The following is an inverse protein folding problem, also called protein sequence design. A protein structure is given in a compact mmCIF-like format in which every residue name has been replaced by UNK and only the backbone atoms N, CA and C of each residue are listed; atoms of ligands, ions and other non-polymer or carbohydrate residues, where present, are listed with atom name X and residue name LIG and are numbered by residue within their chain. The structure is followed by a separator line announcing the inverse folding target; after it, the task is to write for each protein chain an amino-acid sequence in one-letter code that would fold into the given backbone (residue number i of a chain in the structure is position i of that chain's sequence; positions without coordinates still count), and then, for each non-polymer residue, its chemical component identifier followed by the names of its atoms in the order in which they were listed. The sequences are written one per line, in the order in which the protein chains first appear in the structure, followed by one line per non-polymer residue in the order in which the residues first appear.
data_IF_377996315949
#
_entry.id   IF_377996315949
#
_cell.length_a   1.000
_cell.length_b   1.000
_cell.length_c   1.000
_cell.angle_alpha   90.00
_cell.angle_beta   90.00
_cell.angle_gamma   90.00
#
_symmetry.space_group_name_H-M   'P 1'
#
loop_
_entity.id
_entity.type
_entity.pdbx_description
1 polymer ?
#
# COMPACT_ATOMS: atom_id res chain seq x y z
N UNK A 1 -65.16 -53.81 5.60
CA UNK A 1 -64.56 -54.66 5.77
C UNK A 1 -63.33 -54.73 4.84
N UNK A 2 -62.08 -54.36 5.67
CA UNK A 2 -60.69 -54.11 5.10
C UNK A 2 -60.82 -52.35 4.63
N UNK A 3 -59.78 -51.82 5.61
CA UNK A 3 -59.17 -50.31 5.01
C UNK A 3 -58.14 -50.73 3.27
N UNK A 4 -58.20 -49.75 3.03
CA UNK A 4 -56.69 -49.05 1.49
C UNK A 4 -56.62 -47.63 2.55
N UNK A 5 -55.22 -48.65 3.19
CA UNK A 5 -54.35 -47.43 3.36
C UNK A 5 -53.35 -47.29 1.85
N UNK A 6 -53.95 -45.89 2.04
CA UNK A 6 -53.24 -45.32 0.38
C UNK A 6 -51.94 -44.39 1.18
N UNK A 7 -50.65 -44.74 0.58
CA UNK A 7 -49.45 -44.52 1.38
C UNK A 7 -49.53 -42.90 0.36
N UNK A 8 -48.94 -41.75 1.74
CA UNK A 8 -49.03 -40.60 1.24
C UNK A 8 -46.89 -40.64 1.70
N UNK A 9 -46.74 -40.65 -0.04
CA UNK A 9 -45.13 -40.73 -0.10
C UNK A 9 -44.79 -39.03 0.25
N UNK A 10 -44.23 -38.81 1.28
CA UNK A 10 -43.22 -37.39 1.55
C UNK A 10 -42.12 -37.05 0.98
N UNK A 11 -42.69 -36.01 -0.47
CA UNK A 11 -40.65 -35.86 -0.75
C UNK A 11 -40.80 -33.96 -0.75
N UNK A 12 -40.48 -34.10 0.35
CA UNK A 12 -40.09 -32.20 1.18
C UNK A 12 -38.79 -32.32 0.82
N UNK A 13 -37.83 -32.15 -0.51
CA UNK A 13 -36.67 -31.33 -0.58
C UNK A 13 -36.40 -30.17 -0.03
N UNK A 14 -35.65 -30.05 1.32
CA UNK A 14 -35.29 -28.67 1.77
C UNK A 14 -33.90 -28.15 1.09
N UNK A 15 -34.32 -27.54 0.11
CA UNK A 15 -32.75 -27.09 -0.55
C UNK A 15 -32.24 -25.71 0.42
N UNK A 16 -30.88 -27.18 0.70
CA UNK A 16 -30.60 -25.89 1.58
C UNK A 16 -29.07 -25.30 1.11
N UNK A 17 -29.73 -24.17 0.20
CA UNK A 17 -28.65 -22.88 -0.60
C UNK A 17 -27.49 -22.29 0.57
N UNK A 18 -26.93 -23.70 1.28
CA UNK A 18 -25.76 -22.84 1.89
C UNK A 18 -25.27 -21.42 1.44
N UNK A 19 -25.33 -20.41 1.54
CA UNK A 19 -24.59 -19.38 1.37
C UNK A 19 -22.94 -19.66 1.69
N UNK A 20 -21.63 -20.20 0.81
CA UNK A 20 -20.58 -20.04 1.04
C UNK A 20 -20.21 -18.64 0.99
N UNK A 21 -19.22 -18.02 2.43
CA UNK A 21 -18.92 -17.17 2.32
C UNK A 21 -17.27 -17.32 2.74
N UNK A 22 -16.89 -17.41 1.24
CA UNK A 22 -15.14 -17.07 1.18
C UNK A 22 -14.93 -16.33 2.05
N UNK A 23 -13.42 -17.02 2.94
CA UNK A 23 -12.62 -15.98 3.77
C UNK A 23 -11.75 -15.72 2.44
N UNK A 24 -11.31 -14.27 2.45
CA UNK A 24 -10.44 -13.92 1.87
C UNK A 24 -9.02 -13.78 1.83
N UNK A 25 -8.31 -14.58 1.30
CA UNK A 25 -6.67 -13.89 1.65
C UNK A 25 -6.05 -13.05 1.81
N UNK A 26 -5.40 -12.54 2.93
CA UNK A 26 -4.88 -11.27 3.16
C UNK A 26 -3.26 -11.57 3.14
N UNK A 27 -2.99 -10.55 2.22
CA UNK A 27 -1.47 -10.04 2.30
C UNK A 27 -1.66 -8.71 2.01
N UNK A 28 -0.46 -8.79 3.02
CA UNK A 28 0.50 -7.60 3.92
C UNK A 28 1.42 -6.84 3.03
N UNK A 29 1.62 -5.38 2.19
CA UNK A 29 2.47 -5.23 1.48
C UNK A 29 3.44 -4.13 2.11
N UNK A 30 4.94 -4.11 2.79
CA UNK A 30 4.97 -2.77 2.93
C UNK A 30 6.17 -1.88 1.32
N UNK A 31 5.71 -0.49 1.28
CA UNK A 31 6.53 0.04 0.58
C UNK A 31 7.02 1.18 1.41
N UNK A 32 8.36 1.74 1.06
CA UNK A 32 9.50 2.28 1.56
C UNK A 32 8.98 3.35 0.26
N UNK A 33 9.26 4.49 0.70
CA UNK A 33 9.22 5.96 -0.12
C UNK A 33 10.56 6.02 -0.70
N UNK A 34 11.02 6.04 -1.82
CA UNK A 34 12.14 6.84 -2.99
C UNK A 34 12.48 8.34 -2.06
N UNK A 35 13.29 8.37 -2.92
CA UNK A 35 14.32 9.80 -2.55
C UNK A 35 13.44 10.24 -3.64
N UNK A 36 12.97 11.75 -3.38
CA UNK A 36 12.24 12.92 -4.35
C UNK A 36 10.81 12.31 -4.68
N UNK A 37 10.70 11.13 -4.31
CA UNK A 37 9.24 10.97 -5.05
C UNK A 37 8.02 11.78 -3.96
N UNK A 38 7.20 12.41 -4.66
CA UNK A 38 5.81 12.86 -4.32
C UNK A 38 4.99 11.50 -3.93
N UNK A 39 3.97 12.58 -3.31
CA UNK A 39 2.52 11.54 -2.99
C UNK A 39 2.19 10.71 -3.98
N UNK A 40 2.06 11.61 -5.25
CA UNK A 40 1.14 10.61 -6.49
C UNK A 40 2.19 9.54 -6.79
N UNK A 41 3.31 9.76 -7.08
CA UNK A 41 4.49 9.07 -7.03
C UNK A 41 4.36 7.65 -6.54
N UNK A 42 4.42 7.88 -5.06
CA UNK A 42 4.56 6.90 -4.37
C UNK A 42 2.77 5.90 -4.18
N UNK A 43 2.03 6.33 -4.47
CA UNK A 43 0.63 5.62 -4.65
C UNK A 43 0.60 4.87 -6.16
N UNK A 44 1.20 5.54 -6.69
CA UNK A 44 0.96 5.07 -8.40
C UNK A 44 1.94 3.54 -8.16
N UNK A 45 3.02 3.68 -7.43
CA UNK A 45 3.84 2.58 -7.48
C UNK A 45 3.30 1.55 -6.47
N UNK A 46 2.98 1.89 -5.16
CA UNK A 46 1.65 1.19 -4.80
C UNK A 46 0.99 0.47 -5.43
N UNK A 47 0.04 1.27 -6.07
CA UNK A 47 -1.49 0.75 -6.92
C UNK A 47 -0.51 -0.54 -7.77
N UNK A 48 0.73 0.00 -8.72
CA UNK A 48 1.30 -1.00 -9.53
C UNK A 48 1.85 -2.73 -8.44
N UNK A 49 2.86 -2.61 -7.51
CA UNK A 49 2.99 -3.75 -6.81
C UNK A 49 1.57 -4.33 -6.33
N UNK A 50 0.42 -3.43 -6.29
CA UNK A 50 -0.97 -4.38 -5.56
C UNK A 50 -1.17 -5.06 -6.55
N UNK A 51 -1.24 -4.73 -7.94
CA UNK A 51 -1.86 -4.89 -9.29
C UNK A 51 -0.22 -6.25 -9.65
N UNK A 52 0.17 -6.56 -9.37
CA UNK A 52 1.23 -7.53 -9.69
C UNK A 52 1.24 -8.60 -8.82
N UNK A 53 0.98 -7.99 -7.58
CA UNK A 53 0.88 -9.00 -6.56
C UNK A 53 -0.30 -10.30 -7.00
N UNK A 54 -1.50 -9.44 -7.11
CA UNK A 54 -3.03 -10.16 -7.14
C UNK A 54 -2.77 -10.80 -8.70
N UNK A 55 -2.50 -9.96 -9.29
CA UNK A 55 -1.66 -11.27 -10.88
C UNK A 55 -0.93 -12.46 -10.19
N UNK A 56 0.11 -12.21 -9.25
CA UNK A 56 0.65 -13.71 -8.90
C UNK A 56 -0.08 -14.06 -8.02
N UNK A 57 -0.56 -13.98 -7.04
CA UNK A 57 -1.68 -14.53 -6.01
C UNK A 57 -2.57 -15.57 -6.97
N UNK A 58 -3.23 -15.22 -7.51
CA UNK A 58 -4.19 -15.90 -8.76
C UNK A 58 -3.33 -16.67 -9.49
N UNK A 59 -2.57 -16.70 -10.02
CA UNK A 59 -1.53 -17.37 -10.97
C UNK A 59 -0.82 -18.34 -10.18
N UNK A 60 -0.12 -18.50 -9.48
CA UNK A 60 0.00 -19.28 -8.14
C UNK A 60 -0.92 -20.36 -7.35
N UNK A 61 -2.01 -19.84 -7.27
CA UNK A 61 -3.14 -20.38 -6.40
C UNK A 61 -4.49 -20.62 -7.20
N UNK A 62 -4.87 -21.27 -8.02
CA UNK A 62 -5.80 -21.68 -8.97
C UNK A 62 -6.88 -22.25 -8.02
N UNK A 63 -6.94 -22.48 -6.66
CA UNK A 63 -7.98 -22.27 -5.37
C UNK A 63 -8.49 -21.29 -5.04
N UNK A 64 -7.89 -20.44 -5.13
CA UNK A 64 -8.03 -18.91 -4.44
C UNK A 64 -8.86 -18.28 -5.50
N UNK A 65 -10.04 -17.88 -4.68
CA UNK A 65 -11.30 -17.11 -5.41
C UNK A 65 -11.53 -15.74 -4.94
N UNK A 66 -10.48 -15.25 -3.84
CA UNK A 66 -10.46 -13.90 -3.42
C UNK A 66 -8.97 -13.20 -2.75
N UNK A 67 -9.31 -12.10 -2.44
CA UNK A 67 -7.65 -11.43 -2.39
C UNK A 67 -7.61 -10.00 -2.15
N UNK A 68 -7.13 -10.07 -0.59
CA UNK A 68 -6.94 -8.80 0.33
C UNK A 68 -6.13 -8.28 -0.08
N UNK A 69 -5.45 -7.64 -0.45
CA UNK A 69 -4.20 -6.96 -0.83
C UNK A 69 -4.28 -5.70 0.40
N UNK A 70 -3.27 -5.53 1.61
CA UNK A 70 -3.26 -3.85 2.10
C UNK A 70 -1.89 -3.44 2.10
N UNK A 71 -1.82 -2.25 1.83
CA UNK A 71 -0.22 -1.55 1.44
C UNK A 71 0.11 -0.89 2.99
N UNK A 72 1.23 -1.13 3.52
CA UNK A 72 1.62 -0.28 4.58
C UNK A 72 2.44 0.77 3.65
N UNK A 73 2.67 2.25 4.05
CA UNK A 73 3.92 2.75 3.38
C UNK A 73 4.59 2.83 4.52
N UNK A 74 6.07 3.71 4.16
CA UNK A 74 6.62 4.12 5.03
C UNK A 74 7.42 5.23 4.43
N UNK A 75 7.55 6.25 5.05
CA UNK A 75 8.55 7.82 4.59
C UNK A 75 9.39 8.14 6.12
N UNK A 76 10.43 8.17 6.26
CA UNK A 76 11.25 8.67 6.93
C UNK A 76 11.10 8.07 8.66
N UNK A 77 10.61 7.02 8.91
CA UNK A 77 9.88 6.28 10.34
C UNK A 77 8.76 6.57 10.15
N UNK A 78 7.85 7.18 10.16
CA UNK A 78 6.14 7.26 9.57
C UNK A 78 5.98 6.18 9.26
N UNK A 79 4.85 5.03 9.12
CA UNK A 79 3.91 4.15 9.05
C UNK A 79 2.84 4.35 9.45
N UNK A 80 2.01 3.77 7.96
CA UNK A 80 0.18 4.35 7.88
C UNK A 80 0.39 2.92 6.75
N UNK A 81 -1.45 2.80 7.16
CA UNK A 81 -1.94 1.78 5.74
C UNK A 81 -2.24 3.40 4.67
N UNK A 82 -2.30 3.00 3.11
CA UNK A 82 -2.31 3.75 2.05
C UNK A 82 -3.13 3.44 1.23
N UNK A 83 -3.36 2.06 1.16
CA UNK A 83 -4.35 1.44 -0.16
C UNK A 83 -4.82 0.08 0.64
N UNK A 84 -6.12 -0.69 0.51
CA UNK A 84 -6.43 -1.97 0.29
C UNK A 84 -7.37 -1.75 -0.97
N UNK A 85 -7.03 -3.39 -1.41
CA UNK A 85 -8.14 -3.74 -2.85
C UNK A 85 -8.18 -4.91 -2.00
N UNK A 86 -9.80 -5.38 -2.41
CA UNK A 86 -10.30 -6.50 -2.22
C UNK A 86 -10.93 -7.08 -3.28
N UNK A 87 -10.50 -7.98 -3.73
CA UNK A 87 -11.15 -8.47 -5.56
C UNK A 87 -11.24 -10.16 -5.44
N UNK A 88 -12.08 -10.71 -5.88
CA UNK A 88 -12.63 -12.01 -6.27
C UNK A 88 -12.24 -12.13 -7.97
N UNK A 89 -11.52 -13.27 -8.40
CA UNK A 89 -10.79 -14.19 -9.44
C UNK A 89 -12.08 -13.54 -10.68
N UNK A 90 -12.85 -13.66 -10.54
CA UNK A 90 -14.08 -13.82 -11.65
C UNK A 90 -14.08 -11.62 -11.98
N UNK A 91 -14.05 -10.51 -11.00
CA UNK A 91 -13.96 -9.53 -11.39
C UNK A 91 -12.56 -9.26 -11.75
N UNK A 92 -11.31 -9.56 -11.07
CA UNK A 92 -10.03 -9.63 -11.81
C UNK A 92 -9.90 -10.29 -13.69
N UNK A 93 -10.30 -11.32 -13.50
CA UNK A 93 -10.45 -11.42 -15.22
C UNK A 93 -11.03 -10.77 -15.58
N UNK A 94 -12.09 -10.07 -15.71
CA UNK A 94 -13.17 -9.15 -16.02
C UNK A 94 -11.93 -7.95 -16.63
N UNK A 95 -11.60 -7.41 -15.46
CA UNK A 95 -10.95 -5.92 -15.62
C UNK A 95 -9.87 -6.24 -14.92
N UNK A 96 -8.78 -6.38 -15.01
CA UNK A 96 -7.02 -6.56 -14.21
C UNK A 96 -7.08 -5.14 -13.56
N UNK A 97 -7.41 -3.88 -13.32
CA UNK A 97 -7.42 -2.84 -13.14
C UNK A 97 -7.77 -2.63 -11.55
N UNK A 98 -6.86 -2.29 -10.59
CA UNK A 98 -7.64 -2.13 -9.00
C UNK A 98 -8.46 -0.76 -9.14
N UNK A 99 -7.98 -0.28 -9.72
CA UNK A 99 -9.06 1.16 -9.44
C UNK A 99 -10.49 0.75 -9.01
N UNK A 100 -11.11 -0.04 -9.17
CA UNK A 100 -12.51 -0.17 -8.81
C UNK A 100 -12.43 -0.78 -7.62
N UNK A 101 -11.78 -1.40 -7.05
CA UNK A 101 -11.63 -2.20 -5.89
C UNK A 101 -10.85 -1.81 -4.55
N UNK A 102 -10.12 -0.37 -5.26
CA UNK A 102 -9.03 0.58 -4.65
C UNK A 102 -10.14 1.42 -2.99
N UNK A 103 -9.85 0.99 -1.88
CA UNK A 103 -10.09 2.25 -0.67
C UNK A 103 -8.64 2.50 -0.84
N UNK A 104 -8.81 4.02 -0.40
CA UNK A 104 -7.59 4.41 -0.29
C UNK A 104 -7.91 5.31 1.27
N UNK A 105 -6.53 5.40 2.09
CA UNK A 105 -6.33 5.82 3.91
C UNK A 105 -6.28 7.21 3.46
N UNK A 106 -7.42 8.02 3.61
CA UNK A 106 -7.63 9.67 3.31
C UNK A 106 -6.33 10.55 4.17
N UNK A 107 -6.05 10.34 5.61
CA UNK A 107 -4.81 10.16 6.24
C UNK A 107 -3.54 10.22 5.96
N UNK A 108 -3.61 9.13 5.03
CA UNK A 108 -1.98 8.10 4.91
C UNK A 108 -0.96 9.65 4.20
N UNK A 109 -1.48 10.66 3.41
CA UNK A 109 -0.49 11.41 3.39
C UNK A 109 -0.21 12.53 4.18
N UNK A 110 -0.78 12.86 5.28
CA UNK A 110 -0.39 13.38 6.44
C UNK A 110 0.22 12.55 7.42
N UNK A 111 0.01 11.61 7.43
CA UNK A 111 0.38 10.76 8.61
C UNK A 111 2.03 10.15 7.97
N UNK A 112 2.06 10.05 6.90
CA UNK A 112 3.38 9.55 6.13
C UNK A 112 4.47 10.92 5.79
N UNK A 113 3.83 12.44 6.37
CA UNK A 113 4.54 13.66 6.28
C UNK A 113 4.76 13.86 5.09
N UNK A 114 3.97 13.86 3.76
CA UNK A 114 4.43 14.20 2.46
C UNK A 114 3.71 15.95 2.41
N UNK A 115 3.11 16.22 3.30
CA UNK A 115 2.49 17.47 3.94
C UNK A 115 3.60 18.79 4.39
N UNK A 116 4.05 18.11 5.21
CA UNK A 116 5.57 18.47 5.91
C UNK A 116 6.26 19.03 4.97
N UNK A 117 6.90 21.16 4.48
CA UNK A 117 7.57 21.70 4.08
C UNK A 117 9.12 20.88 4.82
N UNK A 118 10.27 20.14 4.08
CA UNK A 118 10.64 19.68 4.35
C UNK A 118 11.66 21.00 5.46
N UNK A 119 11.90 21.00 6.61
CA UNK A 119 12.23 21.89 7.30
C UNK A 119 13.72 22.44 6.73
N UNK A 120 14.18 22.92 5.64
CA UNK A 120 15.34 23.01 5.15
C UNK A 120 15.50 23.91 6.62
N UNK A 121 17.11 23.21 7.00
CA UNK A 121 18.04 23.41 7.51
C UNK A 121 18.09 24.67 7.11
N UNK A 122 17.39 26.27 7.41
CA UNK A 122 17.58 27.30 7.51
C UNK A 122 19.50 27.55 8.43
N UNK A 123 20.41 28.17 7.47
CA UNK A 123 21.49 28.38 8.02
C UNK A 123 20.77 29.31 8.83
N UNK A 124 21.29 29.05 10.20
CA UNK A 124 21.50 29.59 11.58
C UNK A 124 22.16 30.64 11.01
N UNK A 125 21.43 32.15 10.59
CA UNK A 125 21.99 33.48 10.88
C UNK A 125 22.43 33.75 12.17
N UNK A 126 23.24 34.28 12.66
CA UNK A 126 23.82 34.34 14.04
C UNK A 126 22.61 35.23 14.07
N UNK A 127 22.21 35.25 15.04
CA UNK A 127 20.91 36.09 15.82
C UNK A 127 22.42 37.55 16.19
N UNK A 128 21.92 39.01 15.62
CA UNK A 128 22.49 39.52 15.37
C UNK A 128 21.35 40.46 16.73
N UNK A 129 22.12 40.33 17.94
CA UNK A 129 21.84 41.29 18.49
C UNK A 129 21.61 42.40 18.98
N UNK A 130 20.43 43.48 19.50
CA UNK A 130 20.11 44.50 19.25
C UNK A 130 21.55 45.55 19.81
N UNK A 131 21.97 45.98 19.40
CA UNK A 131 22.95 46.65 20.46
C UNK A 131 22.30 47.98 19.61
N UNK A 132 21.51 48.35 20.56
CA UNK A 132 20.77 49.59 20.70
C UNK A 132 21.94 51.22 20.88
N UNK A 133 22.17 51.82 19.46
CA UNK A 133 23.15 52.80 20.31
C UNK A 133 22.71 54.22 19.26
N UNK A 134 22.86 55.03 19.08
CA UNK A 134 21.74 56.06 18.68
C UNK A 134 22.06 57.05 17.79
N UNK A 135 20.77 57.29 16.77
CA UNK A 135 20.85 58.00 15.83
C UNK A 135 22.24 59.49 15.91
N UNK A 136 22.93 59.35 14.93
CA UNK A 136 23.45 61.04 14.40
C UNK A 136 22.40 60.84 12.82
N UNK A 137 21.85 62.12 12.25
CA UNK A 137 21.67 62.15 11.31
C UNK A 137 22.92 62.85 10.36
N UNK A 138 22.27 62.19 9.19
CA UNK A 138 23.22 63.17 7.90
C UNK A 138 22.84 62.60 7.01
N UNK A 139 22.13 63.96 6.03
CA UNK A 139 21.48 63.89 4.75
C UNK A 139 22.78 64.06 3.29
N UNK A 140 22.28 63.11 2.49
CA UNK A 140 22.81 62.82 1.11
C UNK A 140 21.70 61.80 0.41
N UNK A 141 21.38 61.43 -0.55
CA UNK A 141 20.62 62.91 -1.63
C UNK A 141 19.85 61.49 -2.40
N UNK A 142 19.00 62.93 -2.60
CA UNK A 142 17.60 62.24 -3.66
C UNK A 142 18.14 61.96 -5.27
N UNK A 143 17.76 60.74 -6.31
CA UNK A 143 18.13 61.17 -7.35
C UNK A 143 17.88 60.21 -8.41
N UNK A 144 17.06 59.71 -9.53
CA UNK A 144 16.12 58.74 -9.96
C UNK A 144 16.45 57.83 -11.22
N UNK A 145 15.92 56.97 -11.31
CA UNK A 145 15.82 55.87 -12.18
C UNK A 145 15.62 56.18 -13.79
N UNK A 146 15.67 55.09 -14.40
CA UNK A 146 16.70 54.19 -15.42
C UNK A 146 16.25 54.24 -17.41
N UNK A 147 16.12 53.82 -17.92
CA UNK A 147 16.84 52.43 -18.88
C UNK A 147 17.21 52.12 -19.74
N UNK A 148 17.42 51.07 -20.02
CA UNK A 148 17.48 50.31 -21.43
C UNK A 148 17.20 48.70 -22.12
N UNK A 149 16.46 48.59 -22.57
CA UNK A 149 16.17 47.26 -22.80
C UNK A 149 16.61 46.78 -24.09
N UNK A 150 16.36 45.46 -24.83
CA UNK A 150 16.32 44.17 -24.86
C UNK A 150 17.43 43.32 -25.05
N UNK A 151 17.33 42.31 -25.03
CA UNK A 151 18.00 41.03 -26.21
C UNK A 151 16.95 39.64 -26.14
N UNK A 152 16.33 39.27 -26.70
CA UNK A 152 15.48 38.62 -27.68
C UNK A 152 16.76 37.58 -27.77
N UNK A 153 16.59 35.88 -27.60
CA UNK A 153 16.20 35.10 -28.71
C UNK A 153 16.99 33.42 -28.31
N UNK A 154 15.75 32.87 -28.55
CA UNK A 154 16.09 31.17 -29.29
C UNK A 154 16.24 30.02 -27.74
N UNK A 155 15.16 29.39 -27.67
CA UNK A 155 14.83 27.80 -27.60
C UNK A 155 15.80 27.55 -28.53
N UNK A 156 16.66 26.24 -28.45
CA UNK A 156 16.05 24.71 -28.66
C UNK A 156 15.69 23.83 -27.85
N UNK A 157 14.34 23.43 -27.88
CA UNK A 157 13.91 21.89 -27.48
C UNK A 157 15.38 20.88 -27.26
N UNK A 158 15.05 20.31 -26.05
CA UNK A 158 15.89 18.98 -25.97
C UNK A 158 14.70 17.93 -25.45
N UNK A 159 13.76 17.14 -25.98
CA UNK A 159 13.36 16.10 -25.90
C UNK A 159 13.81 15.54 -24.09
N UNK A 160 13.39 15.04 -23.19
CA UNK A 160 13.48 14.18 -22.09
C UNK A 160 13.66 12.67 -22.92
N UNK A 161 14.71 12.29 -22.29
CA UNK A 161 14.73 10.34 -22.80
C UNK A 161 14.03 9.87 -22.22
N UNK A 162 12.95 9.11 -23.32
CA UNK A 162 12.16 8.09 -22.71
C UNK A 162 13.24 7.04 -21.41
N UNK A 163 12.75 6.53 -20.28
CA UNK A 163 13.68 5.74 -19.72
C UNK A 163 13.53 4.39 -20.90
N UNK A 164 14.37 3.85 -20.78
CA UNK A 164 14.31 2.36 -20.99
C UNK A 164 14.18 2.06 -20.50
N UNK A 165 13.56 0.83 -20.48
CA UNK A 165 12.63 -0.32 -19.99
C UNK A 165 14.07 -0.97 -18.71
N UNK A 166 13.91 -0.55 -17.67
CA UNK A 166 14.63 -1.35 -16.76
C UNK A 166 14.60 -2.63 -17.11
N UNK A 167 15.46 -3.51 -17.56
CA UNK A 167 15.68 -5.52 -17.29
C UNK A 167 15.80 -5.47 -16.09
N UNK A 168 14.11 -6.16 -16.19
CA UNK A 168 13.90 -7.21 -14.72
C UNK A 168 14.59 -8.15 -14.72
N UNK A 169 15.82 -7.61 -13.62
CA UNK A 169 16.32 -8.74 -12.66
C UNK A 169 15.33 -9.52 -11.83
N UNK A 170 15.41 -11.15 -12.13
CA UNK A 170 14.99 -11.56 -11.72
C UNK A 170 15.16 -11.53 -10.28
N UNK A 171 14.09 -11.42 -9.20
CA UNK A 171 13.96 -11.88 -8.48
C UNK A 171 14.67 -13.27 -7.69
N UNK A 172 15.54 -13.44 -6.99
CA UNK A 172 15.80 -15.10 -6.05
C UNK A 172 14.78 -15.65 -5.89
N UNK A 173 14.57 -16.50 -6.43
CA UNK A 173 13.37 -17.64 -5.95
C UNK A 173 13.58 -18.10 -4.75
N UNK A 174 12.72 -17.72 -3.52
CA UNK A 174 12.51 -18.45 -2.30
C UNK A 174 13.01 -20.03 -2.85
N UNK A 175 14.49 -20.58 -2.58
CA UNK A 175 14.77 -21.66 -2.74
C UNK A 175 14.74 -22.02 -1.59
N UNK A 176 14.13 -23.46 -1.42
CA UNK A 176 13.98 -23.94 -0.24
C UNK A 176 13.33 -23.87 0.99
N UNK A 177 12.18 -24.27 1.34
CA UNK A 177 11.92 -24.76 2.72
C UNK A 177 13.07 -25.54 2.88
N UNK A 178 13.43 -25.23 3.84
CA UNK A 178 14.20 -26.48 5.02
C UNK A 178 13.13 -27.59 5.32
N UNK A 179 13.48 -28.93 4.82
CA UNK A 179 12.78 -29.75 5.20
C UNK A 179 13.36 -30.32 7.29
N UNK A 180 12.50 -29.14 7.83
CA UNK A 180 12.84 -29.37 9.55
C UNK A 180 12.18 -30.86 9.38
N UNK A 181 12.76 -31.70 9.74
CA UNK A 181 12.47 -33.41 10.06
C UNK A 181 12.13 -32.94 11.84
N UNK A 182 11.66 -32.14 12.16
CA UNK A 182 11.17 -32.30 13.44
C UNK A 182 10.18 -32.83 13.98
N UNK A 183 10.04 -33.89 14.82
CA UNK A 183 8.81 -34.63 15.14
C UNK A 183 7.10 -33.69 16.00
N UNK A 184 6.40 -33.93 15.55
CA UNK A 184 5.14 -33.04 15.92
C UNK A 184 5.72 -33.20 17.36
N UNK A 185 5.69 -31.68 17.97
CA UNK A 185 5.14 -31.45 19.42
C UNK A 185 4.24 -31.97 20.04
N UNK A 186 4.09 -32.61 21.00
CA UNK A 186 3.03 -33.46 21.79
C UNK A 186 1.97 -32.38 22.04
N UNK A 187 0.81 -32.09 21.40
CA UNK A 187 -0.34 -31.44 22.62
C UNK A 187 -0.12 -31.04 24.21
N UNK A 188 -0.64 -30.28 24.33
CA UNK A 188 -0.59 -30.31 26.27
C UNK A 188 -1.54 -30.28 26.44
N UNK A 189 -1.36 -31.65 27.11
CA UNK A 189 -2.34 -32.16 28.30
C UNK A 189 -4.01 -32.52 27.95
N UNK A 190 -4.40 -33.86 27.59
CA UNK A 190 -5.73 -34.09 28.12
C UNK A 190 -5.79 -35.04 29.22
N UNK A 191 -6.00 -33.85 30.11
CA UNK A 191 -6.76 -34.17 31.70
C UNK A 191 -7.26 -35.81 31.71
N UNK A 192 -6.57 -35.45 33.20
CA UNK A 192 -6.60 -36.75 34.21
C UNK A 192 -7.12 -38.17 33.89
N UNK A 193 -6.85 -38.78 33.81
CA UNK A 193 -7.39 -40.30 34.07
C UNK A 193 -7.35 -40.47 35.62
N UNK A 194 -8.15 -40.87 36.14
CA UNK A 194 -8.32 -41.06 37.58
C UNK A 194 -7.82 -42.75 37.72
N UNK A 195 -7.17 -42.71 38.40
CA UNK A 195 -6.39 -43.86 39.44
C UNK A 195 -7.47 -44.62 39.98
N UNK A 196 -7.11 -46.13 38.86
CA UNK A 196 -7.97 -47.63 39.34
C UNK A 196 -7.03 -48.00 40.11
N UNK A 197 -7.13 -48.00 41.57
CA UNK A 197 -6.50 -49.01 42.41
C UNK A 197 -7.19 -49.77 42.50
N UNK A 198 -7.12 -51.30 41.74
CA UNK A 198 -6.98 -52.67 43.04
C UNK A 198 -5.51 -53.41 42.64
#
# INVERSE_FOLDING_TARGET
MYKFLGLITLLGGILTTGVAWAIPSEVNLSLKRQETENYEQFIQRAQTLTSNTIQQRFKNNQSLEEVRVVVIGENKGAIAPILTVEVNRNNWNTDPSIKRWQNDFPFSRELLGFEQPQAQMEPSVPIEVPTSEPETPDTSDLTPEPPDTPETTDTPEKNPPTPSPAELVPLPYPDQVPSTDTPPIPLPNQRLQPNRIR
#
